data_IF_608784361860
#
_entry.id   IF_608784361860
#
_cell.length_a   1.000
_cell.length_b   1.000
_cell.length_c   1.000
_cell.angle_alpha   90.00
_cell.angle_beta   90.00
_cell.angle_gamma   90.00
#
_symmetry.space_group_name_H-M   'P 1'
#
loop_
_entity.id
_entity.type
_entity.pdbx_description
1 polymer ?
#
# COMPACT_ATOMS: atom_id res chain seq x y z
N UNK A 1 -14.77 34.23 47.15
CA UNK A 1 -15.77 33.04 47.51
C UNK A 1 -15.98 32.17 46.45
N UNK A 2 -14.96 31.13 46.47
CA UNK A 2 -15.61 29.89 47.23
C UNK A 2 -16.52 29.22 46.56
N UNK A 3 -16.11 27.99 46.33
CA UNK A 3 -15.82 26.74 46.60
C UNK A 3 -15.34 25.74 45.68
N UNK A 4 -14.26 24.79 46.19
CA UNK A 4 -13.36 23.84 45.70
C UNK A 4 -14.02 22.79 46.72
N UNK A 5 -13.75 21.56 45.87
CA UNK A 5 -13.73 20.01 46.27
C UNK A 5 -13.90 19.31 44.79
N UNK A 6 -12.80 18.38 44.94
CA UNK A 6 -11.86 17.91 45.16
C UNK A 6 -13.23 16.13 45.55
N UNK A 7 -12.47 15.17 44.65
CA UNK A 7 -12.47 14.14 45.52
C UNK A 7 -11.56 12.72 44.89
N UNK A 8 -10.47 12.25 44.80
CA UNK A 8 -9.72 11.40 44.49
C UNK A 8 -10.23 10.20 45.24
N UNK A 9 -9.39 9.06 44.67
CA UNK A 9 -9.13 7.45 45.31
C UNK A 9 -10.16 6.45 44.71
N UNK A 10 -9.63 4.92 44.33
CA UNK A 10 -9.05 3.85 44.77
C UNK A 10 -8.32 2.96 43.94
N UNK A 11 -7.13 3.28 44.09
CA UNK A 11 -6.62 1.95 43.24
C UNK A 11 -6.67 0.74 44.16
N UNK A 12 -6.74 -0.67 43.39
CA UNK A 12 -6.21 -2.14 44.16
C UNK A 12 -5.41 -3.01 43.39
N UNK A 13 -4.14 -3.32 44.23
CA UNK A 13 -3.31 -4.16 43.80
C UNK A 13 -3.65 -5.53 44.66
N UNK A 14 -3.29 -6.76 43.81
CA UNK A 14 -3.39 -7.93 44.31
C UNK A 14 -2.32 -8.70 43.25
N UNK A 15 -1.16 -9.49 43.01
CA UNK A 15 -0.45 -9.86 43.81
C UNK A 15 -0.33 -11.24 43.95
N UNK A 16 0.77 -11.74 43.29
CA UNK A 16 1.19 -13.50 43.75
C UNK A 16 0.63 -14.40 43.07
N UNK A 17 1.15 -15.37 42.27
CA UNK A 17 3.06 -16.28 42.91
C UNK A 17 2.76 -17.54 41.99
N UNK A 18 4.32 -17.51 41.18
CA UNK A 18 5.06 -18.83 41.51
C UNK A 18 4.60 -20.14 40.82
N UNK A 19 5.23 -20.64 39.90
CA UNK A 19 6.62 -21.45 40.26
C UNK A 19 7.22 -22.39 39.36
N UNK A 20 8.16 -22.75 39.58
CA UNK A 20 9.27 -23.70 38.57
C UNK A 20 8.57 -25.19 38.76
N UNK A 21 9.29 -26.05 37.60
CA UNK A 21 9.95 -27.42 37.97
C UNK A 21 10.09 -28.14 36.41
N UNK A 22 11.23 -28.05 36.25
CA UNK A 22 12.41 -29.22 36.31
C UNK A 22 11.98 -30.18 35.61
N UNK A 23 13.26 -30.89 34.73
CA UNK A 23 13.58 -32.04 34.12
C UNK A 23 13.46 -32.33 32.54
N UNK A 24 14.89 -32.14 32.04
CA UNK A 24 16.07 -33.75 32.54
C UNK A 24 15.09 -34.75 31.54
N UNK A 25 16.04 -34.75 30.20
CA UNK A 25 17.49 -35.33 30.09
C UNK A 25 17.87 -35.84 29.14
N UNK A 26 19.29 -36.08 28.31
CA UNK A 26 19.56 -36.78 28.14
C UNK A 26 19.44 -37.79 26.47
N UNK A 27 19.90 -38.34 25.70
CA UNK A 27 21.35 -38.44 25.20
C UNK A 27 21.31 -38.95 23.73
N UNK A 28 22.45 -39.24 23.07
CA UNK A 28 23.29 -39.97 22.36
C UNK A 28 22.79 -40.20 21.25
N UNK A 29 23.72 -39.56 19.99
CA UNK A 29 25.04 -40.26 19.38
C UNK A 29 25.15 -41.19 18.61
N UNK A 30 25.83 -41.39 17.38
CA UNK A 30 25.64 -42.28 16.42
C UNK A 30 25.43 -41.92 14.82
N UNK A 31 26.47 -41.33 14.45
CA UNK A 31 27.88 -41.76 13.60
C UNK A 31 27.60 -42.31 12.65
N UNK A 32 28.42 -42.17 11.17
CA UNK A 32 28.62 -43.15 9.92
C UNK A 32 28.63 -42.36 9.05
N UNK A 33 29.58 -41.73 8.84
CA UNK A 33 30.70 -41.98 7.38
C UNK A 33 30.22 -42.30 6.17
N UNK A 34 30.28 -40.98 5.34
CA UNK A 34 31.74 -41.28 4.20
C UNK A 34 31.11 -42.91 3.07
N UNK A 35 30.92 -42.50 1.77
CA UNK A 35 32.31 -42.43 1.34
C UNK A 35 32.30 -42.19 -0.77
N UNK A 36 33.36 -41.47 -1.44
CA UNK A 36 33.87 -41.53 -2.05
C UNK A 36 32.77 -41.01 -3.49
N UNK A 37 33.60 -40.12 -4.16
CA UNK A 37 33.85 -39.66 -5.84
C UNK A 37 34.70 -40.67 -6.08
N UNK A 38 35.31 -41.33 -7.46
CA UNK A 38 35.32 -40.18 -8.80
C UNK A 38 34.80 -40.64 -9.81
N UNK A 39 34.79 -39.87 -11.07
CA UNK A 39 36.13 -39.28 -11.73
C UNK A 39 36.28 -39.19 -13.19
N UNK A 40 36.76 -38.22 -13.83
CA UNK A 40 36.85 -38.58 -15.53
C UNK A 40 35.72 -37.60 -16.32
N UNK A 41 36.35 -36.79 -16.92
CA UNK A 41 37.06 -36.59 -17.42
C UNK A 41 37.75 -35.34 -18.57
N UNK A 42 38.07 -34.27 -18.74
CA UNK A 42 38.11 -33.53 -19.91
C UNK A 42 38.77 -33.75 -21.26
N UNK A 43 38.41 -34.07 -21.88
CA UNK A 43 39.14 -34.04 -23.44
C UNK A 43 38.13 -32.71 -24.47
N UNK A 44 39.06 -32.31 -24.98
CA UNK A 44 39.00 -31.44 -26.12
C UNK A 44 38.73 -32.04 -27.55
N UNK A 45 38.19 -31.53 -28.43
CA UNK A 45 38.07 -31.16 -29.82
C UNK A 45 36.86 -30.41 -30.56
N UNK A 46 37.65 -29.01 -30.85
CA UNK A 46 38.28 -28.63 -32.30
C UNK A 46 36.71 -28.80 -33.09
N UNK A 47 36.69 -27.64 -34.05
CA UNK A 47 35.81 -27.16 -35.20
C UNK A 47 35.51 -26.08 -35.04
N UNK A 48 36.06 -25.47 -35.43
CA UNK A 48 35.84 -24.09 -36.28
C UNK A 48 34.40 -24.02 -36.77
N UNK A 49 33.43 -23.34 -36.62
CA UNK A 49 31.98 -23.40 -37.17
C UNK A 49 31.91 -21.77 -37.61
N UNK A 50 32.49 -21.04 -38.52
CA UNK A 50 31.74 -19.38 -39.13
C UNK A 50 29.85 -19.82 -39.32
N UNK A 51 29.44 -19.62 -38.17
CA UNK A 51 27.94 -19.24 -38.35
C UNK A 51 27.00 -18.27 -37.23
N UNK A 52 26.98 -16.82 -38.35
CA UNK A 52 26.26 -15.89 -38.16
C UNK A 52 25.76 -15.60 -37.24
N UNK A 53 25.77 -15.73 -36.42
CA UNK A 53 24.46 -15.36 -34.94
C UNK A 53 24.20 -13.89 -34.81
N UNK A 54 22.97 -13.40 -35.57
CA UNK A 54 22.42 -12.14 -35.16
C UNK A 54 22.14 -12.55 -34.31
N UNK A 55 23.16 -12.06 -33.03
CA UNK A 55 22.43 -11.54 -31.68
C UNK A 55 20.73 -11.14 -31.54
N UNK A 56 19.72 -11.96 -31.34
CA UNK A 56 18.32 -12.10 -31.37
C UNK A 56 18.55 -11.12 -30.04
N UNK A 57 18.38 -9.51 -29.93
CA UNK A 57 18.19 -8.65 -29.28
C UNK A 57 16.96 -9.30 -28.83
N UNK A 58 17.04 -9.62 -27.39
CA UNK A 58 15.95 -10.30 -26.36
C UNK A 58 15.59 -8.82 -26.10
N UNK A 59 14.74 -8.32 -26.39
CA UNK A 59 13.72 -7.35 -26.35
C UNK A 59 13.49 -7.51 -24.74
N UNK A 60 13.89 -6.68 -23.71
CA UNK A 60 13.70 -6.57 -22.86
C UNK A 60 11.90 -6.49 -22.86
N UNK A 61 11.20 -7.26 -22.23
CA UNK A 61 9.64 -6.95 -22.28
C UNK A 61 9.72 -6.67 -21.24
N UNK A 62 9.45 -5.57 -21.13
CA UNK A 62 9.19 -4.46 -19.73
C UNK A 62 8.22 -5.28 -19.10
N UNK A 63 8.84 -5.41 -17.90
CA UNK A 63 7.98 -6.13 -16.81
C UNK A 63 6.74 -5.28 -16.57
N UNK A 64 6.13 -6.05 -16.83
CA UNK A 64 4.32 -5.48 -16.44
C UNK A 64 4.33 -4.55 -15.30
N UNK A 65 4.48 -3.13 -15.30
CA UNK A 65 4.17 -2.33 -14.52
C UNK A 65 3.14 -2.78 -13.79
N UNK A 66 2.65 -2.83 -12.03
CA UNK A 66 1.78 -2.97 -11.60
C UNK A 66 1.11 -2.07 -12.28
N UNK A 67 -0.20 -2.14 -12.37
CA UNK A 67 -1.20 -1.36 -12.93
C UNK A 67 -2.38 -1.39 -11.90
N UNK A 68 -3.02 -0.32 -11.15
CA UNK A 68 -4.35 -0.44 -10.18
C UNK A 68 -5.21 0.25 -11.06
N UNK A 69 -6.46 0.18 -10.65
CA UNK A 69 -7.84 0.85 -11.90
C UNK A 69 -8.90 1.93 -10.42
N UNK A 70 -8.08 1.74 -9.21
CA UNK A 70 -8.61 2.64 -8.22
C UNK A 70 -10.21 2.19 -7.88
N UNK A 71 -10.08 1.06 -8.19
CA UNK A 71 -11.29 0.31 -7.59
C UNK A 71 -11.25 -0.54 -6.35
N UNK A 72 -10.79 0.55 -5.18
CA UNK A 72 -11.22 -0.22 -3.86
C UNK A 72 -11.77 -2.01 -3.57
N UNK A 73 -11.16 -3.01 -3.23
CA UNK A 73 -11.36 -4.12 -3.20
C UNK A 73 -12.29 -4.02 -2.02
N UNK A 74 -11.64 -3.79 -0.92
CA UNK A 74 -12.08 -3.92 0.45
C UNK A 74 -11.20 -3.41 1.05
N UNK A 75 -11.49 -3.13 2.83
CA UNK A 75 -10.63 -2.51 3.69
C UNK A 75 -9.64 -3.71 4.30
N UNK A 76 -8.17 -3.42 4.37
CA UNK A 76 -7.26 -4.31 5.13
C UNK A 76 -7.29 -3.98 6.84
N UNK A 77 -7.00 -4.56 8.00
CA UNK A 77 -6.51 -3.99 9.50
C UNK A 77 -5.15 -4.06 9.49
N UNK A 78 -4.33 -3.01 9.99
CA UNK A 78 -2.96 -3.04 10.43
C UNK A 78 -3.06 -3.48 11.74
N UNK A 79 -2.32 -5.02 11.45
CA UNK A 79 -1.87 -5.62 13.17
C UNK A 79 -0.58 -5.48 13.41
N UNK A 80 0.37 -4.99 12.48
CA UNK A 80 1.69 -5.06 13.44
C UNK A 80 2.25 -3.78 12.57
N UNK A 81 2.83 -2.64 13.13
CA UNK A 81 3.32 -1.68 12.56
C UNK A 81 5.30 -1.54 13.12
N UNK A 82 6.44 -1.86 12.48
CA UNK A 82 7.49 -1.76 13.08
C UNK A 82 8.37 -0.76 12.67
N UNK A 83 8.84 -0.34 13.33
CA UNK A 83 9.46 0.90 12.77
C UNK A 83 11.28 0.42 13.27
N UNK A 84 12.15 0.17 11.51
CA UNK A 84 13.34 -0.32 11.94
C UNK A 84 13.98 0.87 11.66
N UNK A 85 15.39 1.35 12.57
CA UNK A 85 16.31 2.22 12.42
C UNK A 85 15.73 3.43 11.59
N UNK A 86 14.10 3.82 12.38
CA UNK A 86 13.69 5.27 12.30
C UNK A 86 13.40 5.67 10.41
N UNK A 87 14.16 5.16 9.69
CA UNK A 87 13.98 5.13 8.21
C UNK A 87 13.22 3.98 7.43
N UNK A 88 13.01 2.96 8.14
CA UNK A 88 12.42 2.17 7.82
C UNK A 88 10.99 1.32 8.49
N UNK A 89 9.88 0.83 7.81
CA UNK A 89 9.19 0.30 8.75
C UNK A 89 8.71 -0.79 8.29
N UNK A 90 8.15 -1.97 8.90
CA UNK A 90 7.43 -2.85 8.15
C UNK A 90 5.83 -2.86 8.36
N UNK A 91 5.17 -2.78 7.53
CA UNK A 91 3.87 -2.78 7.68
C UNK A 91 2.97 -4.44 8.30
N UNK A 92 2.31 -4.78 8.68
CA UNK A 92 1.63 -6.18 8.47
C UNK A 92 -0.08 -5.80 9.06
N UNK A 93 -0.72 -6.06 7.41
CA UNK A 93 -2.00 -5.75 7.59
C UNK A 93 -2.65 -7.56 7.32
N UNK A 94 -3.72 -7.53 7.60
CA UNK A 94 -4.84 -8.65 8.02
C UNK A 94 -5.90 -8.45 6.98
N UNK A 95 -5.84 -9.40 6.27
CA UNK A 95 -6.81 -9.19 4.88
C UNK A 95 -8.39 -9.88 4.91
N UNK A 96 -9.09 -9.63 4.85
CA UNK A 96 -10.79 -10.30 4.47
C UNK A 96 -10.38 -12.11 4.06
N UNK A 97 -10.63 -12.87 4.44
CA UNK A 97 -10.72 -14.28 3.65
C UNK A 97 -10.78 -14.14 2.55
N UNK A 98 -9.96 -14.93 1.77
CA UNK A 98 -10.28 -15.48 0.36
C UNK A 98 -9.15 -14.31 -0.21
N UNK A 99 -9.00 -12.86 0.09
CA UNK A 99 -8.46 -11.92 -0.62
C UNK A 99 -7.11 -12.43 -0.96
N UNK A 100 -6.26 -12.95 -0.32
CA UNK A 100 -5.10 -13.41 -0.16
C UNK A 100 -4.44 -14.43 -1.09
N UNK A 101 -5.41 -15.39 -1.72
CA UNK A 101 -5.85 -16.75 -2.25
C UNK A 101 -4.52 -16.03 -4.06
N UNK A 102 -3.33 -17.37 -4.22
CA UNK A 102 -2.84 -17.26 -5.09
C UNK A 102 -2.01 -15.71 -4.88
N UNK A 103 -1.56 -14.75 -3.74
CA UNK A 103 -0.88 -13.97 -3.78
C UNK A 103 0.34 -14.75 -3.47
N UNK A 104 1.85 -13.92 -4.10
CA UNK A 104 3.11 -14.52 -3.85
C UNK A 104 4.06 -13.56 -3.62
N UNK A 105 5.25 -13.91 -2.68
CA UNK A 105 6.27 -12.52 -2.12
C UNK A 105 6.75 -11.88 -3.59
N UNK A 106 6.67 -10.45 -3.51
CA UNK A 106 6.87 -10.04 -4.94
C UNK A 106 5.74 -9.41 -5.45
N UNK A 107 4.44 -10.32 -5.21
CA UNK A 107 3.17 -9.29 -5.92
C UNK A 107 2.82 -7.90 -5.40
N UNK A 108 2.29 -7.51 -5.79
CA UNK A 108 2.06 -5.23 -5.67
C UNK A 108 0.37 -5.44 -5.29
N UNK A 109 0.49 -4.68 -4.26
CA UNK A 109 -0.51 -4.71 -3.81
C UNK A 109 -0.96 -2.85 -3.17
N UNK A 110 -1.48 -2.08 -3.69
CA UNK A 110 -2.15 -0.45 -3.37
C UNK A 110 -2.49 -0.64 -1.95
N UNK A 111 -1.97 -0.25 -1.26
CA UNK A 111 -2.47 -0.15 0.32
C UNK A 111 -2.59 1.93 0.52
N UNK A 112 -4.14 1.74 0.72
CA UNK A 112 -4.47 3.26 0.82
C UNK A 112 -4.00 3.98 -0.54
N UNK A 113 -3.57 3.26 -1.74
CA UNK A 113 -3.34 3.93 -2.98
C UNK A 113 -2.17 4.52 -3.07
N UNK A 114 -0.88 3.56 -1.93
CA UNK A 114 0.35 3.14 -2.45
C UNK A 114 0.90 1.92 -2.65
N UNK A 115 1.27 1.80 -3.86
CA UNK A 115 2.11 0.71 -4.32
C UNK A 115 3.17 -0.32 -3.57
N UNK A 116 2.27 -1.31 -2.63
CA UNK A 116 3.19 -2.01 -1.82
C UNK A 116 4.02 -3.36 -2.32
N UNK A 117 4.99 -3.86 -2.03
CA UNK A 117 5.62 -5.18 -2.54
C UNK A 117 5.24 -6.29 -1.28
N UNK A 118 4.48 -7.42 -1.46
CA UNK A 118 4.55 -8.47 -0.46
C UNK A 118 5.85 -8.74 0.04
N UNK A 119 6.46 -8.84 1.32
CA UNK A 119 7.41 -9.37 1.65
C UNK A 119 7.95 -10.49 2.26
N UNK A 120 6.41 -10.55 2.57
CA UNK A 120 5.52 -12.41 3.55
C UNK A 120 4.74 -12.39 3.65
N UNK A 121 3.79 -13.36 3.92
CA UNK A 121 2.45 -14.25 3.69
C UNK A 121 2.28 -15.21 4.70
N UNK A 122 2.01 -14.94 6.06
CA UNK A 122 1.84 -15.95 6.70
C UNK A 122 0.66 -16.20 6.69
N UNK A 123 0.20 -17.87 7.21
CA UNK A 123 -1.39 -18.23 6.84
C UNK A 123 -1.32 -19.34 6.00
N UNK A 124 0.12 -19.64 4.97
CA UNK A 124 -0.10 -20.38 3.91
C UNK A 124 0.03 -22.29 4.78
N UNK A 125 0.26 -22.26 5.55
CA UNK A 125 1.00 -23.55 6.27
C UNK A 125 -0.38 -24.61 7.01
N UNK A 126 -1.62 -23.56 7.21
CA UNK A 126 -2.90 -23.89 8.24
C UNK A 126 -3.83 -25.00 6.78
N UNK A 127 -3.77 -25.99 6.81
CA UNK A 127 -4.51 -26.97 6.52
C UNK A 127 -5.74 -26.50 5.68
N UNK A 128 -5.98 -26.62 4.79
CA UNK A 128 -7.53 -26.28 3.99
C UNK A 128 -8.87 -26.64 5.10
N UNK A 129 -9.44 -25.73 5.60
CA UNK A 129 -10.60 -25.33 6.48
C UNK A 129 -10.22 -24.56 7.80
N UNK A 130 -9.08 -24.04 7.40
CA UNK A 130 -8.48 -22.74 8.71
C UNK A 130 -9.41 -21.55 7.94
N UNK A 131 -10.84 -21.15 8.89
CA UNK A 131 -11.21 -19.86 8.95
C UNK A 131 -10.35 -18.94 9.73
N UNK A 132 -9.10 -18.48 9.45
CA UNK A 132 -8.09 -17.72 10.19
C UNK A 132 -7.65 -16.30 8.97
N UNK A 133 -7.89 -15.19 9.14
CA UNK A 133 -7.54 -14.21 8.93
C UNK A 133 -6.09 -14.03 8.12
N UNK A 134 -5.86 -14.16 7.02
CA UNK A 134 -4.31 -14.38 6.27
C UNK A 134 -3.59 -13.07 6.00
N UNK A 135 -2.75 -12.69 6.91
CA UNK A 135 -1.56 -11.73 7.05
C UNK A 135 -0.78 -11.14 5.46
N UNK A 136 -0.66 -10.54 5.14
CA UNK A 136 0.92 -9.83 4.44
C UNK A 136 2.06 -8.71 4.83
N UNK A 137 2.97 -8.82 4.75
CA UNK A 137 3.86 -7.97 5.31
C UNK A 137 4.36 -7.20 4.02
N UNK A 138 4.48 -5.70 4.14
CA UNK A 138 5.10 -4.95 3.44
C UNK A 138 6.24 -4.10 4.10
N UNK A 139 7.05 -3.66 3.55
CA UNK A 139 8.59 -2.74 4.03
C UNK A 139 8.59 -1.52 2.92
N UNK A 140 8.48 -0.49 3.86
CA UNK A 140 8.29 0.81 4.25
C UNK A 140 9.11 1.55 3.53
N UNK A 141 9.76 2.37 2.50
CA UNK A 141 11.13 2.59 3.34
C UNK A 141 10.84 4.68 3.34
N UNK A 142 11.93 5.48 3.46
CA UNK A 142 11.82 6.44 3.99
C UNK A 142 10.70 7.52 3.61
N UNK A 143 11.31 7.27 1.94
CA UNK A 143 10.33 8.04 0.72
C UNK A 143 8.97 7.86 0.72
N UNK A 144 8.50 6.93 1.25
CA UNK A 144 6.97 6.24 1.28
C UNK A 144 6.50 6.40 2.53
N UNK A 145 6.96 6.52 3.53
CA UNK A 145 6.73 7.06 4.99
C UNK A 145 6.90 8.82 4.93
N UNK A 146 7.55 9.00 4.60
CA UNK A 146 7.32 10.53 4.17
C UNK A 146 6.22 11.44 3.35
N UNK A 147 5.95 10.89 2.44
CA UNK A 147 4.82 11.13 0.98
C UNK A 147 3.36 10.68 1.71
N UNK A 148 3.83 9.31 2.48
CA UNK A 148 2.26 9.06 2.68
C UNK A 148 1.59 9.37 4.15
N UNK A 149 0.34 9.14 4.15
CA UNK A 149 -0.56 8.40 5.42
C UNK A 149 0.17 7.44 6.03
N UNK A 150 0.90 6.93 5.30
CA UNK A 150 0.96 5.42 6.05
C UNK A 150 2.35 5.73 7.20
N UNK A 151 2.90 6.58 7.17
CA UNK A 151 3.75 6.75 8.31
C UNK A 151 3.25 6.83 9.67
N UNK A 152 1.47 7.09 9.63
CA UNK A 152 0.83 7.53 10.59
C UNK A 152 -0.40 6.24 11.31
N UNK A 153 -0.28 5.57 10.83
CA UNK A 153 -1.03 4.02 11.04
C UNK A 153 -0.57 3.90 12.64
N UNK A 154 -1.97 3.39 12.65
CA UNK A 154 -1.83 2.70 14.01
C UNK A 154 -2.58 1.33 13.96
N UNK A 155 -2.25 0.57 15.45
CA UNK A 155 -2.26 -0.69 15.25
C UNK A 155 -3.69 -1.07 15.14
N UNK A 156 -4.87 -1.68 14.35
CA UNK A 156 -6.46 -1.82 14.83
C UNK A 156 -6.81 -1.15 13.79
N UNK A 157 -6.34 0.08 13.16
CA UNK A 157 -6.81 1.18 12.32
C UNK A 157 -6.77 -0.13 10.92
N UNK A 158 -8.06 1.04 9.78
CA UNK A 158 -7.83 0.32 8.42
C UNK A 158 -7.50 1.08 7.47
N UNK A 159 -7.39 0.29 6.33
CA UNK A 159 -6.65 0.72 5.12
C UNK A 159 -7.32 0.73 3.97
N UNK A 160 -7.70 0.92 3.26
CA UNK A 160 -7.68 0.52 1.45
C UNK A 160 -6.97 -0.25 1.42
N UNK A 161 -7.37 -1.41 0.65
CA UNK A 161 -6.23 -2.22 -0.46
C UNK A 161 -6.71 -2.39 -1.92
N UNK A 162 -5.83 -2.78 -2.57
CA UNK A 162 -6.48 -3.19 -3.92
C UNK A 162 -5.15 -4.01 -4.58
N UNK A 163 -5.65 -5.56 -5.42
CA UNK A 163 -4.37 -6.26 -5.97
C UNK A 163 -4.00 -5.66 -7.31
N UNK A 164 -2.98 -5.55 -7.51
CA UNK A 164 -2.31 -5.32 -9.05
C UNK A 164 -3.86 -6.11 -10.52
N UNK A 165 -3.78 -5.34 -10.87
CA UNK A 165 -5.10 -6.06 -11.76
C UNK A 165 -4.33 -6.72 -13.28
N UNK A 166 -4.97 -7.66 -12.85
CA UNK A 166 -4.74 -9.17 -13.90
C UNK A 166 -5.08 -8.54 -15.40
N UNK A 167 -4.75 -9.56 -16.53
CA UNK A 167 -5.63 -8.94 -18.11
C UNK A 167 -6.68 -9.43 -18.51
N UNK A 168 -7.62 -9.02 -17.99
CA UNK A 168 -9.00 -9.42 -18.03
C UNK A 168 -9.83 -9.00 -17.27
N UNK A 169 -9.04 -8.21 -16.07
CA UNK A 169 -10.05 -7.10 -15.02
C UNK A 169 -10.64 -6.53 -15.61
N UNK A 170 -11.76 -6.04 -15.02
CA UNK A 170 -12.64 -5.35 -15.36
C UNK A 170 -11.80 -4.02 -14.66
N UNK A 171 -12.02 -2.94 -15.48
CA UNK A 171 -11.44 -1.43 -15.16
C UNK A 171 -12.59 -0.75 -15.30
N UNK A 172 -13.13 -0.36 -14.14
CA UNK A 172 -13.89 0.54 -13.91
C UNK A 172 -14.14 2.09 -13.42
N UNK A 173 -12.38 2.26 -12.98
CA UNK A 173 -11.86 3.49 -12.77
C UNK A 173 -10.64 4.06 -13.84
N UNK A 174 -9.98 4.70 -13.45
CA UNK A 174 -9.20 5.40 -14.00
C UNK A 174 -7.78 4.62 -14.06
N UNK A 175 -6.52 4.90 -14.88
CA UNK A 175 -5.44 3.84 -14.47
C UNK A 175 -4.92 4.78 -13.46
N UNK A 176 -4.48 3.90 -12.27
CA UNK A 176 -3.84 4.47 -10.79
C UNK A 176 -2.68 3.48 -10.60
N UNK A 177 -1.40 4.20 -10.52
CA UNK A 177 -0.30 3.75 -10.79
C UNK A 177 0.16 3.00 -9.31
N UNK A 178 -0.32 4.08 -7.94
CA UNK A 178 -0.28 3.39 -6.60
C UNK A 178 0.97 4.63 -6.33
N UNK A 179 1.27 5.15 -7.27
CA UNK A 179 2.50 6.37 -6.57
C UNK A 179 1.95 7.46 -6.26
N UNK A 180 2.24 7.91 -4.89
CA UNK A 180 1.23 8.73 -4.03
C UNK A 180 2.18 10.32 -4.43
N UNK A 181 1.48 11.36 -5.23
CA UNK A 181 2.38 12.63 -5.04
C UNK A 181 2.44 13.62 -3.89
N UNK A 182 1.02 13.46 -3.45
CA UNK A 182 1.25 14.12 -2.29
C UNK A 182 -0.18 13.56 -1.01
N UNK A 183 -0.14 14.10 0.03
CA UNK A 183 -1.16 13.85 0.85
C UNK A 183 -2.20 15.32 0.67
N UNK A 184 -3.34 14.86 1.06
CA UNK A 184 -4.46 16.24 1.33
C UNK A 184 -4.83 16.14 2.78
N UNK A 185 -5.46 17.22 3.27
CA UNK A 185 -6.44 17.48 4.37
C UNK A 185 -7.48 17.71 4.09
N UNK A 186 -8.60 16.44 4.84
CA UNK A 186 -9.82 16.82 4.85
C UNK A 186 -10.47 18.55 5.02
N UNK A 187 -11.08 19.17 4.60
CA UNK A 187 -11.25 20.51 5.50
C UNK A 187 -12.44 20.79 5.61
N UNK A 188 -13.39 19.54 4.81
CA UNK A 188 -14.65 20.06 5.22
C UNK A 188 -15.67 18.63 4.80
N UNK A 189 -16.54 18.22 5.06
CA UNK A 189 -17.19 17.63 4.97
C UNK A 189 -18.75 17.43 5.25
N UNK A 190 -19.60 17.34 4.11
CA UNK A 190 -21.22 17.77 3.94
C UNK A 190 -21.91 16.20 3.69
N UNK A 191 -22.70 15.91 4.44
CA UNK A 191 -23.31 14.39 4.32
C UNK A 191 -24.83 15.39 3.85
N UNK A 192 -25.61 14.81 2.95
CA UNK A 192 -26.81 14.51 2.31
C UNK A 192 -27.54 13.06 2.58
N UNK A 193 -28.87 13.49 1.88
CA UNK A 193 -29.65 11.94 2.10
C UNK A 193 -28.62 10.75 1.24
N UNK A 194 -27.87 11.27 0.14
CA UNK A 194 -27.42 10.34 -0.85
C UNK A 194 -26.47 9.87 -1.22
N UNK A 195 -25.37 11.44 -0.68
CA UNK A 195 -24.23 11.31 -1.34
C UNK A 195 -23.50 12.02 -0.11
N UNK A 196 -22.08 11.70 0.04
CA UNK A 196 -20.93 12.68 1.03
C UNK A 196 -20.59 13.46 0.15
N UNK A 197 -20.76 15.17 0.49
CA UNK A 197 -19.46 15.58 -0.47
C UNK A 197 -17.85 15.96 0.93
N UNK A 198 -16.97 15.42 0.28
CA UNK A 198 -15.72 15.81 0.93
C UNK A 198 -14.89 16.82 0.28
N UNK A 199 -14.39 17.82 0.94
CA UNK A 199 -13.48 18.69 0.48
C UNK A 199 -11.62 18.33 1.07
N UNK A 200 -11.02 18.82 0.20
CA UNK A 200 -9.86 18.13 0.35
C UNK A 200 -8.86 19.89 -0.01
N UNK A 201 -8.05 19.96 0.53
CA UNK A 201 -6.49 20.37 0.82
C UNK A 201 -5.44 19.86 0.51
N UNK A 202 -5.01 20.47 -0.59
CA UNK A 202 -3.76 19.90 -0.83
C UNK A 202 -2.36 20.28 -0.52
N UNK A 203 -1.56 19.44 0.57
CA UNK A 203 -0.38 19.94 1.40
C UNK A 203 0.68 20.39 0.41
N UNK A 204 0.95 19.88 -1.11
CA UNK A 204 1.30 21.05 -2.30
C UNK A 204 0.48 21.55 -2.57
N UNK A 205 0.19 22.71 -2.76
CA UNK A 205 -0.78 23.42 -3.32
C UNK A 205 -0.35 24.12 -4.83
N UNK A 206 1.21 23.65 -4.99
CA UNK A 206 1.62 23.44 -6.62
C UNK A 206 1.12 22.25 -7.52
N UNK A 207 0.57 21.26 -6.61
CA UNK A 207 -0.05 20.27 -7.69
C UNK A 207 -1.16 20.55 -8.16
N UNK A 208 -1.83 21.79 -8.04
CA UNK A 208 -3.38 21.65 -7.94
C UNK A 208 -3.75 22.05 -9.39
N UNK A 209 -2.85 22.24 -10.03
CA UNK A 209 -2.73 22.87 -11.62
C UNK A 209 -3.30 20.85 -12.26
N UNK A 210 -2.98 19.95 -11.72
CA UNK A 210 -3.04 18.87 -12.88
C UNK A 210 -4.88 18.64 -12.00
N UNK A 211 -5.18 19.12 -10.85
CA UNK A 211 -6.09 18.45 -10.43
C UNK A 211 -7.71 19.40 -11.84
N UNK A 212 -8.54 19.42 -12.31
CA UNK A 212 -9.36 19.69 -13.37
C UNK A 212 -10.83 19.05 -12.80
N UNK A 213 -11.45 19.81 -13.02
CA UNK A 213 -13.08 19.81 -12.53
C UNK A 213 -13.53 19.21 -13.54
N UNK A 214 -14.08 17.34 -13.09
CA UNK A 214 -14.72 16.76 -14.13
C UNK A 214 -13.33 15.70 -14.71
N UNK A 215 -12.56 15.94 -13.86
CA UNK A 215 -11.59 14.98 -14.53
C UNK A 215 -10.90 13.94 -13.24
N UNK A 216 -9.83 12.80 -13.27
CA UNK A 216 -9.69 11.84 -12.25
C UNK A 216 -8.94 12.26 -11.36
N UNK A 217 -8.49 11.66 -10.39
CA UNK A 217 -8.16 11.85 -9.28
C UNK A 217 -8.12 10.51 -8.70
N UNK A 218 -7.18 10.27 -7.77
CA UNK A 218 -6.99 8.73 -6.99
C UNK A 218 -6.77 9.44 -5.20
N UNK A 219 -7.24 8.86 -4.77
CA UNK A 219 -8.09 9.74 -2.94
C UNK A 219 -7.58 8.37 -2.06
N UNK A 220 -6.41 8.35 -1.45
CA UNK A 220 -6.12 6.65 -0.99
C UNK A 220 -6.65 5.57 -1.57
N UNK A 221 -6.44 5.24 -2.89
CA UNK A 221 -6.50 4.30 -3.82
C UNK A 221 -8.17 4.66 -4.56
N UNK A 222 -8.75 4.99 -3.85
CA UNK A 222 -10.49 5.42 -4.86
C UNK A 222 -10.14 6.40 -6.33
N UNK A 223 -10.50 5.74 -7.14
CA UNK A 223 -10.89 6.54 -8.66
C UNK A 223 -11.79 7.46 -8.37
N UNK A 224 -11.40 8.64 -8.26
CA UNK A 224 -13.03 9.64 -8.02
C UNK A 224 -12.53 10.37 -9.21
N UNK A 225 -13.92 11.22 -8.89
CA UNK A 225 -14.40 12.34 -10.39
C UNK A 225 -13.95 13.30 -9.42
N UNK A 226 -13.47 14.21 -9.39
CA UNK A 226 -13.74 16.11 -9.11
C UNK A 226 -14.77 16.75 -9.80
N UNK A 227 -15.05 17.14 -8.63
CA UNK A 227 -16.19 18.40 -8.33
C UNK A 227 -15.39 19.57 -8.59
N UNK A 228 -15.63 20.63 -8.01
CA UNK A 228 -15.06 21.84 -7.87
C UNK A 228 -13.62 22.42 -7.42
N UNK A 229 -12.95 22.59 -8.24
CA UNK A 229 -11.69 23.21 -8.00
C UNK A 229 -11.11 24.46 -7.19
N UNK A 230 -10.50 24.95 -6.17
CA UNK A 230 -10.38 26.31 -5.69
C UNK A 230 -8.50 26.32 -6.18
N UNK A 231 -7.88 26.90 -7.32
CA UNK A 231 -6.70 27.14 -7.33
C UNK A 231 -5.99 27.83 -7.13
N UNK A 232 -6.56 28.79 -5.99
CA UNK A 232 -5.76 29.93 -4.73
C UNK A 232 -5.40 28.86 -3.68
N UNK A 233 -6.55 28.45 -3.05
CA UNK A 233 -6.53 27.44 -1.82
C UNK A 233 -6.13 26.36 -2.11
N UNK A 234 -5.96 25.73 -2.99
CA UNK A 234 -5.34 24.67 -3.32
C UNK A 234 -6.29 23.39 -2.91
N UNK A 235 -8.13 23.74 -3.00
CA UNK A 235 -8.67 23.10 -2.67
C UNK A 235 -9.46 22.12 -3.56
N UNK A 236 -9.82 20.99 -3.57
CA UNK A 236 -10.89 20.17 -4.63
C UNK A 236 -11.78 19.17 -3.74
N UNK A 237 -13.05 19.24 -4.16
CA UNK A 237 -14.32 18.38 -3.58
C UNK A 237 -14.45 17.00 -4.69
N UNK A 238 -14.67 16.01 -3.96
CA UNK A 238 -15.62 15.06 -4.55
C UNK A 238 -16.96 14.61 -4.01
N UNK A 239 -17.88 13.78 -4.72
CA UNK A 239 -18.61 13.18 -4.19
C UNK A 239 -18.72 12.11 -4.64
N UNK A 240 -19.29 11.32 -2.92
CA UNK A 240 -19.21 10.15 -2.83
C UNK A 240 -20.33 9.25 -2.34
N UNK A 241 -20.45 7.97 -2.90
CA UNK A 241 -21.77 7.26 -3.30
C UNK A 241 -21.41 6.42 -1.78
N UNK A 242 -22.71 5.91 -1.24
CA UNK A 242 -23.53 5.19 -0.59
C UNK A 242 -22.19 3.76 -0.74
N UNK A 243 -21.99 3.32 -1.43
CA UNK A 243 -21.03 2.30 -1.80
C UNK A 243 -20.03 2.14 -1.61
N UNK A 244 -19.39 3.53 -1.94
CA UNK A 244 -17.52 4.31 -2.06
C UNK A 244 -17.58 4.14 -0.65
N UNK A 245 -18.51 4.70 0.11
CA UNK A 245 -18.30 4.72 2.13
C UNK A 245 -18.30 3.60 2.62
N UNK A 246 -19.53 2.70 1.85
CA UNK A 246 -19.14 1.53 2.43
C UNK A 246 -18.00 0.47 2.77
N UNK A 247 -17.48 0.33 1.27
CA UNK A 247 -16.12 -0.58 0.92
C UNK A 247 -14.73 0.40 1.17
N UNK A 248 -14.88 1.88 1.54
CA UNK A 248 -13.75 2.27 1.61
C UNK A 248 -13.49 3.01 2.79
N UNK A 249 -12.03 3.10 3.27
CA UNK A 249 -12.03 3.51 4.56
C UNK A 249 -12.29 5.23 4.67
N UNK A 250 -12.59 5.49 3.54
CA UNK A 250 -13.62 7.24 3.47
C UNK A 250 -14.50 7.58 4.07
N UNK A 251 -15.21 6.63 4.31
CA UNK A 251 -16.85 6.05 4.80
C UNK A 251 -16.31 6.67 6.75
N UNK A 252 -15.43 6.42 6.88
CA UNK A 252 -14.64 6.54 8.60
C UNK A 252 -14.11 8.05 8.85
N UNK A 253 -13.64 8.74 7.62
CA UNK A 253 -12.55 9.62 7.78
C UNK A 253 -13.84 11.12 7.87
N UNK A 254 -12.70 11.95 8.87
CA UNK A 254 -13.32 13.49 9.28
C UNK A 254 -12.87 14.17 8.61
N UNK A 255 -13.27 15.81 9.12
CA UNK A 255 -12.44 16.97 8.62
C UNK A 255 -10.85 16.78 9.99
N UNK A 256 -10.20 17.15 9.31
CA UNK A 256 -8.53 17.32 9.92
C UNK A 256 -7.48 15.86 9.45
N UNK A 257 -8.64 14.60 9.16
CA UNK A 257 -7.89 13.28 8.53
C UNK A 257 -7.06 13.81 7.32
N UNK A 258 -6.05 13.28 7.16
CA UNK A 258 -5.02 13.04 5.81
C UNK A 258 -5.53 11.93 5.05
N UNK A 259 -5.35 12.16 3.62
CA UNK A 259 -5.45 11.16 2.81
C UNK A 259 -4.28 11.15 1.53
N UNK A 260 -4.20 9.80 1.08
CA UNK A 260 -2.79 10.20 0.04
C UNK A 260 -3.96 10.54 -1.88
N UNK A 261 -2.97 11.12 -2.29
CA UNK A 261 -3.39 11.76 -3.35
C UNK A 261 -2.47 11.16 -4.22
N UNK A 262 -3.15 10.54 -5.71
CA UNK A 262 -1.95 10.60 -7.05
C UNK A 262 -3.02 11.16 -8.05
N UNK A 263 -2.22 11.84 -8.31
CA UNK A 263 -2.88 12.85 -10.17
C UNK A 263 -3.12 11.54 -11.05
N UNK A 264 -3.58 12.03 -11.70
CA UNK A 264 -3.64 11.02 -13.04
C UNK A 264 -2.36 11.50 -14.14
N UNK A 265 -1.72 10.36 -14.36
CA UNK A 265 -0.62 10.69 -15.08
C UNK A 265 -1.00 11.32 -16.63
N UNK A 266 -1.84 11.09 -17.60
CA UNK A 266 -2.12 11.62 -18.77
C UNK A 266 -2.46 12.62 -18.25
N UNK A 267 -3.07 13.64 -17.32
CA UNK A 267 -3.30 14.68 -17.37
C UNK A 267 -2.03 15.50 -16.98
N UNK A 268 -0.78 14.71 -15.95
CA UNK A 268 0.51 15.09 -15.61
C UNK A 268 1.16 15.55 -16.90
N UNK A 269 1.16 14.72 -17.68
CA UNK A 269 1.92 14.45 -19.41
C UNK A 269 1.35 15.44 -19.93
N UNK A 270 0.63 15.67 -20.23
CA UNK A 270 -0.30 16.72 -21.11
C UNK A 270 0.12 18.20 -20.22
N UNK A 271 -0.03 18.68 -18.85
CA UNK A 271 0.06 19.89 -18.86
C UNK A 271 1.39 20.28 -18.55
N UNK A 272 2.25 19.39 -18.23
CA UNK A 272 4.04 19.61 -18.28
C UNK A 272 4.21 19.74 -19.48
N UNK A 273 4.13 18.82 -20.39
CA UNK A 273 4.16 19.15 -22.09
C UNK A 273 4.05 20.61 -22.64
N UNK A 274 2.61 20.71 -22.40
CA UNK A 274 2.77 22.35 -22.33
C UNK A 274 2.89 23.63 -21.89
N UNK A 275 3.26 23.12 -20.66
CA UNK A 275 4.10 24.49 -19.70
C UNK A 275 5.31 24.33 -20.76
N UNK A 276 6.17 23.43 -20.66
CA UNK A 276 7.25 23.30 -21.21
C UNK A 276 7.66 24.01 -22.71
N UNK A 277 6.61 23.77 -23.52
CA UNK A 277 6.89 24.44 -24.75
C UNK A 277 6.14 25.84 -24.68
N UNK A 278 5.41 25.91 -24.30
CA UNK A 278 4.88 27.94 -24.00
C UNK A 278 6.07 28.06 -23.24
N UNK A 279 6.97 27.78 -22.13
CA UNK A 279 8.40 28.27 -21.22
C UNK A 279 9.30 28.12 -23.01
N UNK A 280 9.70 27.63 -23.66
CA UNK A 280 10.37 27.15 -24.20
C UNK A 280 10.10 28.12 -25.90
N UNK A 281 9.33 28.76 -25.87
CA UNK A 281 8.81 29.91 -26.88
C UNK A 281 8.43 31.60 -26.10
N UNK A 282 9.03 31.64 -24.87
CA UNK A 282 8.70 32.64 -24.07
C UNK A 282 7.06 33.23 -23.78
N UNK A 283 6.36 32.14 -23.50
CA UNK A 283 4.84 32.33 -23.46
C UNK A 283 4.77 32.61 -22.07
#
# INVERSE_FOLDING_TARGET
>A
MMMTSSVASVATLRSRSSAAMRGGGVGGAGRGARVSRPGGGCRRAGGDGDDGGRRARRRMRGAPRALFTGLVQGKARVEAFETLDGEFARLTLGFPSGTLDGIRIGASVAVNGTCLTVTRVDGVDACVGSSASKTASFDLIVETLRATNLGKLQVGGEVNYERSARVGDEIGGHTVSGHVHCTAAITAVEDTEHNRKVVFKLSDVGLIKYVLPKGFISVDGCSLTVGEVNKTTGEFNVWLIPETLRVTVLGNKSVGDDVNLEIESQTQVIVDTIERYMAERGM
#
